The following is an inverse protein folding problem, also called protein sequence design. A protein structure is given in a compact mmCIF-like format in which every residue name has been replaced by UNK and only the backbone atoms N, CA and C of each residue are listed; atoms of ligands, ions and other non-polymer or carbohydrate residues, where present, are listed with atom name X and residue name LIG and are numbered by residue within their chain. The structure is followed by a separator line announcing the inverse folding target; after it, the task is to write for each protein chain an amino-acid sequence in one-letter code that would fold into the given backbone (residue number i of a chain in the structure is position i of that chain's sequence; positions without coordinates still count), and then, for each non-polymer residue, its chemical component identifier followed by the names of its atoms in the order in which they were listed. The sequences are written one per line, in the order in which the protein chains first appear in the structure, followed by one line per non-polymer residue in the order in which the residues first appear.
data_IF_250081982073
#
_entry.id   IF_250081982073
#
_cell.length_a   1.000
_cell.length_b   1.000
_cell.length_c   1.000
_cell.angle_alpha   90.00
_cell.angle_beta   90.00
_cell.angle_gamma   90.00
#
_symmetry.space_group_name_H-M   'P 1'
#
loop_
_entity.id
_entity.type
_entity.pdbx_description
1 polymer ?
#
# COMPACT_ATOMS: atom_id res chain seq x y z
N UNK A 1 17.56 -27.73 -23.68
CA UNK A 1 17.52 -26.89 -24.31
C UNK A 1 16.52 -26.20 -23.93
N UNK A 2 15.65 -25.66 -23.07
CA UNK A 2 14.77 -24.84 -23.52
C UNK A 2 14.63 -23.49 -23.98
N UNK A 3 14.28 -23.42 -25.45
CA UNK A 3 14.29 -22.36 -25.67
C UNK A 3 14.04 -21.15 -25.10
N UNK A 4 15.23 -19.68 -24.75
CA UNK A 4 14.67 -18.46 -23.92
C UNK A 4 13.40 -18.21 -24.66
N UNK A 5 12.57 -17.43 -23.85
CA UNK A 5 11.38 -16.85 -24.42
C UNK A 5 11.37 -15.63 -25.43
N UNK A 6 10.48 -15.64 -26.72
CA UNK A 6 10.79 -14.32 -27.01
C UNK A 6 9.87 -13.13 -26.27
N UNK A 7 10.44 -12.09 -26.54
CA UNK A 7 10.19 -11.19 -25.25
C UNK A 7 10.28 -9.67 -26.65
N UNK A 8 9.25 -9.20 -26.73
CA UNK A 8 8.60 -7.89 -27.62
C UNK A 8 8.09 -6.51 -26.61
N UNK A 9 9.22 -5.49 -26.79
CA UNK A 9 8.91 -4.29 -26.04
C UNK A 9 8.25 -3.07 -27.13
N UNK A 10 6.89 -2.67 -27.66
CA UNK A 10 6.70 -1.82 -28.12
C UNK A 10 6.98 -0.07 -27.51
N UNK A 11 7.44 0.05 -28.31
CA UNK A 11 7.70 2.02 -27.39
C UNK A 11 7.74 2.60 -28.47
N UNK A 12 7.53 4.17 -28.21
CA UNK A 12 7.20 5.46 -28.78
C UNK A 12 8.48 6.12 -28.69
N UNK A 13 9.02 7.73 -29.09
CA UNK A 13 9.81 8.18 -29.53
C UNK A 13 10.00 9.31 -27.84
N UNK A 14 11.17 9.06 -27.58
CA UNK A 14 11.00 10.46 -26.39
C UNK A 14 9.84 9.67 -24.87
N UNK A 15 10.05 8.73 -24.59
CA UNK A 15 9.05 8.08 -23.69
C UNK A 15 10.15 7.26 -22.58
N UNK A 16 9.89 8.11 -21.26
CA UNK A 16 10.97 7.61 -20.24
C UNK A 16 10.68 6.38 -19.88
N UNK A 17 9.23 5.78 -19.68
CA UNK A 17 8.62 4.56 -19.23
C UNK A 17 9.12 3.64 -20.14
N UNK A 18 9.07 3.50 -21.06
CA UNK A 18 9.93 2.82 -22.38
C UNK A 18 11.86 2.32 -22.03
N UNK A 19 12.02 3.46 -21.73
CA UNK A 19 13.74 3.22 -21.48
C UNK A 19 13.73 2.31 -20.18
N UNK A 20 12.35 2.52 -19.06
CA UNK A 20 12.96 2.16 -17.86
C UNK A 20 12.58 0.40 -17.96
N UNK A 21 11.66 0.37 -18.71
CA UNK A 21 11.13 -1.25 -19.57
C UNK A 21 12.27 -2.12 -19.64
N UNK A 22 12.89 -0.96 -20.69
CA UNK A 22 14.33 -1.44 -21.49
C UNK A 22 15.55 -1.89 -20.58
N UNK A 23 15.32 -1.28 -19.62
CA UNK A 23 16.67 -0.80 -18.64
C UNK A 23 16.93 -2.30 -18.00
N UNK A 24 15.12 -2.68 -17.39
CA UNK A 24 15.02 -3.88 -16.67
C UNK A 24 15.47 -4.86 -17.34
N UNK A 25 14.89 -4.94 -18.15
CA UNK A 25 14.99 -5.86 -18.98
C UNK A 25 17.15 -6.33 -19.78
N UNK A 26 17.62 -5.17 -19.65
CA UNK A 26 18.84 -4.87 -20.05
C UNK A 26 19.59 -5.57 -18.88
N UNK A 27 19.09 -5.26 -17.54
CA UNK A 27 19.57 -5.83 -16.36
C UNK A 27 19.68 -7.39 -16.02
N UNK A 28 18.08 -7.47 -16.01
CA UNK A 28 17.95 -9.00 -16.24
C UNK A 28 18.67 -9.72 -17.58
N UNK A 29 19.42 -9.06 -18.35
CA UNK A 29 20.13 -10.02 -19.38
C UNK A 29 19.23 -10.70 -20.15
N UNK A 30 18.66 -10.13 -20.39
CA UNK A 30 17.25 -10.59 -21.40
C UNK A 30 17.22 -10.32 -22.99
N UNK A 31 17.42 -10.83 -23.69
CA UNK A 31 17.69 -10.34 -25.38
C UNK A 31 16.01 -10.02 -25.73
N UNK A 32 15.34 -8.37 -26.29
CA UNK A 32 14.13 -8.52 -26.69
C UNK A 32 14.09 -7.84 -27.97
N UNK A 33 13.19 -7.56 -28.72
CA UNK A 33 12.81 -7.11 -29.72
C UNK A 33 12.33 -5.44 -29.79
N UNK A 34 12.45 -4.41 -30.38
CA UNK A 34 12.06 -3.47 -30.08
C UNK A 34 11.37 -2.83 -30.91
N UNK A 35 10.12 -2.52 -30.67
CA UNK A 35 9.27 -2.11 -31.93
C UNK A 35 8.74 -1.22 -31.77
N UNK A 36 9.21 0.09 -32.21
CA UNK A 36 8.92 1.34 -32.46
C UNK A 36 7.49 2.02 -33.34
N UNK A 37 6.41 2.16 -32.18
CA UNK A 37 5.01 2.49 -33.05
C UNK A 37 4.92 4.27 -33.64
N UNK A 38 5.74 5.31 -33.36
CA UNK A 38 5.90 6.30 -33.69
C UNK A 38 5.80 6.69 -35.25
N UNK A 39 4.55 7.07 -36.20
CA UNK A 39 4.41 7.16 -36.60
C UNK A 39 4.35 5.87 -37.88
N UNK A 40 4.38 4.87 -36.82
CA UNK A 40 3.49 3.69 -37.75
C UNK A 40 2.23 3.08 -37.06
N UNK A 41 1.50 3.63 -38.12
CA UNK A 41 -0.25 3.06 -37.99
C UNK A 41 -0.25 1.37 -38.03
N UNK A 42 0.46 0.55 -38.49
CA UNK A 42 0.32 -0.24 -39.01
C UNK A 42 0.79 -1.39 -37.44
N UNK A 43 1.64 -0.62 -37.16
CA UNK A 43 2.66 -1.11 -35.66
C UNK A 43 2.27 -0.81 -34.38
N UNK A 44 0.97 0.52 -34.60
CA UNK A 44 0.72 1.19 -33.76
C UNK A 44 -1.18 0.17 -33.18
N UNK A 45 -1.66 -0.24 -34.43
CA UNK A 45 -2.68 -1.12 -34.46
C UNK A 45 -2.43 -2.40 -34.04
N UNK A 46 -1.44 -3.00 -34.71
CA UNK A 46 -0.95 -4.38 -33.60
C UNK A 46 -0.59 -4.50 -32.34
N UNK A 47 -0.10 -3.30 -31.67
CA UNK A 47 0.05 -2.92 -30.71
C UNK A 47 -1.08 -2.88 -29.69
N UNK A 48 -2.16 -2.18 -30.16
CA UNK A 48 -3.35 -1.89 -29.56
C UNK A 48 -4.30 -3.26 -29.41
N UNK A 49 -4.07 -3.81 -30.70
CA UNK A 49 -4.79 -5.48 -30.44
C UNK A 49 -4.57 -6.25 -29.87
N UNK A 50 -3.09 -6.67 -29.46
CA UNK A 50 -2.69 -7.48 -28.72
C UNK A 50 -2.62 -6.51 -27.19
N UNK A 51 -2.86 -5.42 -26.76
CA UNK A 51 -3.31 -4.82 -25.74
C UNK A 51 -4.25 -5.01 -25.09
N UNK A 52 -4.72 -5.49 -25.93
CA UNK A 52 -6.53 -5.34 -25.28
C UNK A 52 -7.09 -4.31 -25.25
N UNK A 53 -6.65 -3.24 -25.82
CA UNK A 53 -7.17 -1.85 -26.61
C UNK A 53 -5.83 -1.18 -25.71
N UNK A 54 -4.87 -1.18 -25.03
CA UNK A 54 -4.19 -0.22 -24.71
C UNK A 54 -3.81 0.49 -25.69
N UNK A 55 -3.61 1.76 -25.71
CA UNK A 55 -2.94 2.90 -26.52
C UNK A 55 -1.97 3.24 -25.70
N UNK A 56 -1.23 2.76 -24.86
CA UNK A 56 0.10 3.85 -24.60
C UNK A 56 1.33 2.23 -24.64
N UNK A 57 2.39 3.26 -24.61
CA UNK A 57 3.53 2.52 -24.39
C UNK A 57 4.64 2.90 -23.16
N UNK A 58 5.21 2.01 -22.64
CA UNK A 58 5.21 0.55 -23.28
C UNK A 58 4.55 -0.19 -23.47
N UNK A 59 4.42 -1.46 -24.09
CA UNK A 59 3.45 -2.46 -23.60
C UNK A 59 4.87 -3.59 -23.86
N UNK A 60 4.96 -4.59 -22.88
CA UNK A 60 5.58 -5.77 -23.06
C UNK A 60 4.87 -6.62 -23.54
N UNK A 61 5.65 -8.02 -23.79
CA UNK A 61 4.86 -9.30 -24.45
C UNK A 61 6.16 -10.33 -24.37
N UNK A 62 5.35 -11.63 -23.53
CA UNK A 62 6.58 -12.41 -23.72
C UNK A 62 6.02 -13.70 -24.22
N UNK A 63 6.59 -14.60 -25.15
CA UNK A 63 5.82 -15.59 -25.98
C UNK A 63 4.58 -15.59 -26.21
N UNK A 64 4.08 -13.73 -26.77
CA UNK A 64 3.21 -13.79 -27.58
C UNK A 64 2.05 -13.45 -25.93
N UNK A 65 2.33 -13.62 -24.88
CA UNK A 65 1.44 -13.40 -23.87
C UNK A 65 1.46 -11.81 -23.48
N UNK A 66 0.67 -10.77 -22.99
CA UNK A 66 0.82 -9.80 -22.84
C UNK A 66 1.20 -9.44 -21.48
N UNK A 67 2.18 -8.80 -20.77
CA UNK A 67 2.93 -8.65 -19.46
C UNK A 67 2.33 -7.29 -19.03
N UNK A 68 2.21 -6.14 -20.54
CA UNK A 68 1.79 -4.82 -19.89
C UNK A 68 2.39 -3.29 -19.73
N UNK A 69 2.65 -2.37 -19.59
CA UNK A 69 2.82 -1.67 -19.06
C UNK A 69 4.38 -1.03 -18.34
N UNK A 70 4.59 -0.53 -18.33
CA UNK A 70 5.56 0.20 -17.22
C UNK A 70 5.63 -0.57 -15.70
N UNK A 71 4.11 -0.09 -15.20
CA UNK A 71 3.67 -0.18 -13.88
C UNK A 71 3.24 -2.04 -13.81
N UNK A 72 2.70 -2.21 -14.98
CA UNK A 72 2.34 -3.95 -14.85
C UNK A 72 3.66 -4.72 -14.60
N UNK A 73 4.56 -4.19 -15.54
CA UNK A 73 5.84 -5.05 -15.83
C UNK A 73 6.67 -4.85 -14.65
N UNK A 74 6.73 -3.17 -13.93
CA UNK A 74 7.69 -3.20 -12.40
C UNK A 74 7.20 -4.27 -11.42
N UNK A 75 5.51 -4.04 -11.11
CA UNK A 75 5.32 -5.34 -10.65
C UNK A 75 5.26 -6.72 -10.70
N UNK A 76 5.03 -7.44 -11.80
CA UNK A 76 5.58 -8.66 -11.80
C UNK A 76 7.29 -9.12 -11.81
N UNK A 77 7.60 -8.10 -11.57
CA UNK A 77 9.78 -7.98 -11.64
C UNK A 77 9.26 -8.29 -9.91
N UNK A 78 9.10 -7.20 -9.29
CA UNK A 78 8.61 -7.01 -7.91
C UNK A 78 8.25 -8.30 -7.17
N UNK A 79 7.31 -9.24 -8.20
CA UNK A 79 7.02 -10.24 -7.56
C UNK A 79 7.66 -11.48 -7.88
N UNK A 80 8.65 -11.54 -9.00
CA UNK A 80 9.64 -12.59 -9.69
C UNK A 80 8.68 -13.61 -10.47
N UNK A 81 7.31 -12.83 -10.77
CA UNK A 81 6.66 -13.53 -11.49
C UNK A 81 7.12 -13.27 -13.07
N UNK A 82 7.76 -12.26 -13.66
CA UNK A 82 8.71 -11.38 -14.64
C UNK A 82 9.82 -12.77 -14.78
N UNK A 83 10.51 -13.17 -13.74
CA UNK A 83 11.38 -14.10 -13.94
C UNK A 83 11.21 -15.24 -14.08
N UNK A 84 9.87 -15.69 -13.39
CA UNK A 84 9.40 -17.24 -14.37
C UNK A 84 8.83 -16.98 -15.63
N UNK A 85 8.50 -16.21 -15.94
CA UNK A 85 7.86 -15.73 -17.21
C UNK A 85 8.91 -16.18 -18.71
N UNK A 86 10.16 -15.39 -17.63
CA UNK A 86 11.49 -15.41 -18.60
C UNK A 86 12.29 -16.02 -18.75
N UNK A 87 12.12 -17.34 -17.77
CA UNK A 87 12.72 -18.36 -17.59
C UNK A 87 14.25 -18.57 -17.29
N UNK A 88 14.09 -17.12 -16.41
CA UNK A 88 15.57 -17.12 -15.42
C UNK A 88 14.91 -16.66 -14.08
N UNK A 89 14.47 -17.58 -13.45
CA UNK A 89 14.35 -17.86 -11.88
C UNK A 89 14.86 -18.96 -11.75
N UNK A 90 15.86 -18.36 -10.64
CA UNK A 90 16.75 -19.16 -10.06
C UNK A 90 15.96 -19.42 -8.68
N UNK A 91 16.14 -20.28 -8.40
CA UNK A 91 16.21 -20.94 -6.47
C UNK A 91 17.40 -20.71 -6.13
N UNK A 92 17.65 -19.43 -5.54
CA UNK A 92 18.80 -19.33 -5.38
C UNK A 92 18.51 -19.28 -3.18
N UNK A 93 19.19 -20.74 -2.54
CA UNK A 93 19.59 -20.87 -1.12
C UNK A 93 20.82 -19.86 -0.45
N UNK A 94 21.22 -19.68 -1.81
CA UNK A 94 22.64 -18.35 -1.24
C UNK A 94 22.10 -16.74 -0.86
N UNK A 95 22.67 -16.21 0.33
CA UNK A 95 22.21 -15.26 0.97
C UNK A 95 23.07 -13.86 -0.38
N UNK A 96 22.17 -13.09 -0.92
CA UNK A 96 22.48 -12.43 -1.28
C UNK A 96 23.74 -11.30 -0.82
N UNK A 97 23.12 -11.00 0.50
CA UNK A 97 23.59 -9.76 1.00
C UNK A 97 22.99 -9.73 2.52
N UNK A 98 23.97 -9.09 3.77
CA UNK A 98 23.84 -9.02 5.12
C UNK A 98 23.95 -7.53 5.23
N UNK A 99 22.94 -7.04 6.08
CA UNK A 99 22.59 -5.72 6.54
C UNK A 99 22.40 -5.92 8.00
N UNK A 100 22.79 -4.85 8.56
CA UNK A 100 21.99 -4.74 9.69
C UNK A 100 20.85 -4.52 10.24
N UNK A 101 20.15 -3.75 9.22
CA UNK A 101 18.64 -3.09 9.19
C UNK A 101 17.93 -3.20 7.96
N UNK A 102 16.94 -4.25 7.71
CA UNK A 102 16.03 -4.29 6.58
C UNK A 102 14.73 -3.76 7.42
N UNK A 103 14.06 -2.80 6.41
CA UNK A 103 12.65 -2.41 6.79
C UNK A 103 12.05 -2.65 5.76
N UNK A 104 10.77 -3.46 5.86
CA UNK A 104 9.75 -3.46 4.50
C UNK A 104 8.96 -2.82 4.62
N UNK A 105 8.69 -2.05 3.58
CA UNK A 105 8.07 -1.02 2.67
C UNK A 105 8.71 0.68 2.42
N UNK A 106 8.27 1.33 1.38
CA UNK A 106 8.50 2.51 1.50
C UNK A 106 7.59 3.67 1.71
N UNK A 107 6.38 3.23 2.63
CA UNK A 107 5.35 4.48 3.31
C UNK A 107 6.23 5.44 4.19
N UNK A 108 5.20 5.90 4.21
CA UNK A 108 5.83 7.37 5.59
C UNK A 108 6.40 6.33 7.11
N UNK A 109 6.07 5.39 7.40
CA UNK A 109 6.53 5.10 8.37
C UNK A 109 7.94 4.68 7.79
N UNK A 110 8.23 3.55 7.13
CA UNK A 110 9.21 2.81 6.52
C UNK A 110 10.40 3.74 6.25
N UNK A 111 10.02 5.16 5.37
CA UNK A 111 11.09 6.19 4.84
C UNK A 111 11.43 6.44 6.11
N UNK A 112 10.78 7.05 7.21
CA UNK A 112 10.72 7.81 8.30
C UNK A 112 11.90 7.15 9.73
N UNK A 113 11.64 5.65 9.48
CA UNK A 113 12.67 4.15 9.83
C UNK A 113 14.20 4.58 9.06
N UNK A 114 14.21 4.40 7.78
CA UNK A 114 15.54 4.47 6.94
C UNK A 114 16.09 6.00 7.31
N UNK A 115 15.33 7.23 7.21
CA UNK A 115 15.98 8.28 7.86
C UNK A 115 16.82 8.18 8.74
N UNK A 116 16.09 7.91 10.06
CA UNK A 116 16.65 7.77 11.70
C UNK A 116 17.62 6.88 11.33
N UNK A 117 17.47 5.61 10.97
CA UNK A 117 18.44 4.50 10.93
C UNK A 117 19.77 4.35 10.50
N UNK A 118 19.34 5.36 8.84
CA UNK A 118 20.36 5.76 8.46
C UNK A 118 21.34 6.54 8.98
N UNK A 119 21.01 7.91 9.79
CA UNK A 119 21.89 8.62 10.26
C UNK A 119 22.87 7.89 11.50
N UNK A 120 22.04 6.98 12.42
CA UNK A 120 22.75 6.59 13.56
C UNK A 120 23.45 4.95 12.86
N UNK A 121 24.45 5.46 11.66
CA UNK A 121 24.84 4.58 10.75
C UNK A 121 24.68 2.78 10.57
N UNK A 122 22.93 2.40 10.92
CA UNK A 122 22.63 1.38 11.05
C UNK A 122 22.11 0.38 9.56
N UNK A 123 23.06 1.33 8.17
CA UNK A 123 23.31 0.20 7.44
C UNK A 123 21.90 0.21 7.14
N UNK A 124 20.59 0.65 6.55
CA UNK A 124 18.94 0.13 6.43
C UNK A 124 19.03 -0.16 5.32
N UNK A 125 18.52 -1.16 4.74
CA UNK A 125 18.16 -1.22 2.90
C UNK A 125 16.39 -1.73 3.25
N UNK A 126 15.63 -1.08 2.83
CA UNK A 126 14.24 -0.77 2.50
C UNK A 126 13.83 -1.62 1.40
N UNK A 127 12.90 -2.28 1.55
CA UNK A 127 12.43 -2.90 0.23
C UNK A 127 10.79 -2.03 -0.22
N UNK A 128 10.65 -2.13 -1.31
CA UNK A 128 9.67 -0.96 -1.35
C UNK A 128 8.03 -1.82 -1.33
N UNK A 129 8.45 -2.98 -1.69
CA UNK A 129 6.79 -3.98 -1.86
C UNK A 129 5.91 -3.70 -3.37
N UNK A 130 4.97 -4.14 -3.17
CA UNK A 130 3.79 -4.08 -4.29
C UNK A 130 3.32 -2.87 -4.49
N UNK A 131 3.17 -2.14 -3.35
CA UNK A 131 2.97 -1.15 -3.73
C UNK A 131 4.00 0.59 -3.38
N UNK A 132 5.16 0.69 -4.09
CA UNK A 132 6.21 1.82 -3.68
C UNK A 132 5.27 2.94 -3.48
N UNK A 133 5.95 3.35 -1.57
CA UNK A 133 5.25 4.76 -1.57
C UNK A 133 4.27 4.59 -0.88
N UNK A 134 3.37 3.20 -1.12
CA UNK A 134 2.08 3.44 -0.08
C UNK A 134 1.07 4.17 -0.52
N UNK A 135 0.26 4.04 0.61
CA UNK A 135 -1.20 4.42 0.49
C UNK A 135 -1.11 6.36 -0.30
N UNK A 136 0.29 7.02 0.43
CA UNK A 136 0.10 8.22 0.10
C UNK A 136 0.36 8.75 -1.06
N UNK A 137 0.75 7.61 -2.20
CA UNK A 137 1.13 7.84 -3.61
C UNK A 137 -0.89 7.80 -4.53
N UNK A 138 -1.47 7.29 -3.62
CA UNK A 138 -3.09 7.45 -4.41
C UNK A 138 -3.45 8.59 -4.13
N UNK A 139 -3.12 9.82 -3.13
CA UNK A 139 -3.17 10.87 -2.58
C UNK A 139 -3.17 12.29 -3.92
N UNK A 140 -3.50 12.71 -4.33
CA UNK A 140 -3.12 14.10 -5.14
C UNK A 140 -2.74 15.38 -4.20
N UNK A 141 -3.80 15.52 -3.10
CA UNK A 141 -3.12 16.56 -1.98
C UNK A 141 -3.14 16.50 -0.61
N UNK A 142 -1.97 16.23 0.00
CA UNK A 142 -1.78 15.94 1.55
C UNK A 142 -1.93 17.73 2.18
N UNK A 143 -2.89 18.22 2.94
CA UNK A 143 -2.90 19.47 3.58
C UNK A 143 -2.52 19.02 5.07
N UNK A 144 -2.53 17.85 5.93
CA UNK A 144 -2.64 17.80 7.19
C UNK A 144 -1.10 17.48 7.76
N UNK A 145 -0.38 17.01 6.77
CA UNK A 145 1.48 17.20 7.15
C UNK A 145 1.91 18.18 7.31
N UNK A 146 2.07 18.30 8.58
CA UNK A 146 3.33 19.52 8.84
C UNK A 146 3.93 19.56 8.34
N UNK A 147 4.31 21.12 7.29
CA UNK A 147 5.89 21.57 7.00
C UNK A 147 5.31 21.83 5.58
N UNK A 148 4.30 21.87 4.96
CA UNK A 148 3.61 22.08 3.80
C UNK A 148 2.41 23.25 4.02
N UNK A 149 2.64 24.66 3.82
CA UNK A 149 1.72 25.29 4.19
C UNK A 149 0.13 25.69 3.12
N UNK A 150 0.93 25.51 2.53
CA UNK A 150 0.42 25.33 1.16
C UNK A 150 -0.31 23.96 0.21
N UNK A 151 -0.07 22.55 1.10
CA UNK A 151 0.05 21.50 0.97
C UNK A 151 0.97 20.80 -0.06
N UNK A 152 1.22 19.70 0.03
CA UNK A 152 1.79 18.91 -1.30
C UNK A 152 1.32 17.74 -2.05
N UNK A 153 1.39 17.41 -2.90
CA UNK A 153 0.83 15.92 -3.32
C UNK A 153 1.32 15.07 -2.72
N UNK A 154 0.61 13.64 -3.13
CA UNK A 154 1.40 12.19 -2.19
C UNK A 154 2.88 11.97 -2.34
N UNK A 155 2.39 12.12 -4.03
CA UNK A 155 3.74 11.28 -4.63
C UNK A 155 4.74 11.86 -4.48
N UNK A 156 4.60 13.33 -4.42
CA UNK A 156 6.20 14.59 -4.35
C UNK A 156 6.50 14.32 -3.15
N UNK A 157 5.14 13.93 -1.47
CA UNK A 157 5.83 14.23 -0.05
C UNK A 157 6.85 12.70 -0.35
N UNK A 158 6.31 11.05 -1.00
CA UNK A 158 7.18 10.31 -0.63
C UNK A 158 8.33 10.41 -1.38
N UNK A 159 8.45 10.88 -2.88
CA UNK A 159 9.54 11.58 -3.31
C UNK A 159 10.58 12.27 -2.53
N UNK A 160 9.73 13.21 -2.37
CA UNK A 160 11.10 14.11 -1.21
C UNK A 160 11.99 13.75 0.21
N UNK A 161 10.90 12.50 0.59
CA UNK A 161 11.22 11.26 1.74
C UNK A 161 12.56 10.53 1.13
N UNK A 162 11.87 10.31 0.16
CA UNK A 162 12.50 8.77 -0.46
C UNK A 162 14.34 9.63 -0.87
N UNK A 163 14.23 10.43 -1.52
CA UNK A 163 15.57 11.47 -1.52
C UNK A 163 15.95 12.10 -0.26
N UNK A 164 15.46 12.03 0.77
CA UNK A 164 16.07 12.54 2.08
C UNK A 164 16.59 11.17 2.64
N UNK A 165 15.95 9.75 2.50
CA UNK A 165 16.52 8.47 3.25
C UNK A 165 17.59 8.14 2.41
N UNK A 166 17.82 8.45 1.35
CA UNK A 166 19.01 8.23 0.21
C UNK A 166 20.24 9.17 0.46
N UNK A 167 19.67 10.26 0.66
CA UNK A 167 21.14 11.50 1.00
C UNK A 167 21.62 10.86 2.39
N UNK A 168 20.90 10.26 3.35
CA UNK A 168 21.59 10.12 4.37
C UNK A 168 22.43 8.25 4.54
N UNK A 169 22.26 7.77 3.74
CA UNK A 169 22.98 6.80 2.93
C UNK A 169 22.01 5.25 3.36
N UNK A 170 20.61 5.79 3.32
CA UNK A 170 19.58 4.31 3.10
C UNK A 170 19.83 3.45 1.91
N UNK A 171 19.56 2.45 1.30
CA UNK A 171 19.31 2.13 0.35
C UNK A 171 18.27 1.45 -0.03
N UNK A 172 17.28 1.84 -0.69
CA UNK A 172 15.77 1.55 -1.79
C UNK A 172 16.14 0.77 -2.72
N UNK A 173 15.42 -0.96 -2.35
CA UNK A 173 15.65 -1.77 -3.23
C UNK A 173 13.81 -2.08 -3.53
N UNK A 174 13.56 -2.40 -5.05
CA UNK A 174 12.32 -3.30 -5.24
C UNK A 174 12.38 -4.70 -4.86
N UNK A 175 12.00 -5.08 -4.48
CA UNK A 175 11.35 -6.50 -4.04
C UNK A 175 10.21 -6.60 -3.34
N UNK A 176 9.69 -7.54 -3.03
CA UNK A 176 8.34 -7.80 -2.08
C UNK A 176 9.04 -9.31 -1.24
N UNK A 177 8.76 -9.18 0.17
CA UNK A 177 9.26 -9.63 1.57
C UNK A 177 8.40 -10.71 1.38
N UNK A 178 8.55 -11.94 0.81
CA UNK A 178 7.57 -12.93 0.87
C UNK A 178 7.97 -13.84 2.56
N UNK A 179 8.54 -13.94 2.98
CA UNK A 179 8.70 -14.33 4.22
C UNK A 179 9.89 -13.22 5.27
N UNK A 180 10.10 -13.76 6.87
CA UNK A 180 10.63 -14.05 7.33
C UNK A 180 11.14 -14.89 8.18
N UNK A 181 12.25 -15.74 8.59
CA UNK A 181 12.21 -16.41 9.45
C UNK A 181 13.15 -15.72 11.09
N UNK A 182 12.41 -16.10 11.87
CA UNK A 182 13.04 -15.14 12.74
C UNK A 182 13.37 -16.68 13.87
N UNK A 183 13.43 -18.22 13.62
CA UNK A 183 14.42 -18.84 14.18
C UNK A 183 15.66 -19.02 14.20
N UNK A 184 16.13 -18.12 12.71
CA UNK A 184 17.27 -17.82 11.90
C UNK A 184 17.92 -16.67 12.89
N UNK A 185 19.41 -16.75 13.32
CA UNK A 185 20.00 -15.60 13.95
C UNK A 185 21.38 -15.36 13.28
N UNK A 186 21.35 -14.29 11.99
CA UNK A 186 20.80 -13.18 11.88
C UNK A 186 19.54 -13.68 11.44
N UNK A 187 18.51 -12.70 11.21
CA UNK A 187 17.04 -12.75 10.60
C UNK A 187 17.34 -13.23 9.07
N UNK A 188 16.63 -14.40 8.61
CA UNK A 188 16.62 -14.75 7.26
C UNK A 188 15.30 -14.15 6.40
N UNK A 189 15.45 -12.79 5.57
CA UNK A 189 14.34 -12.40 4.79
C UNK A 189 14.67 -12.58 3.18
N UNK A 190 13.10 -13.43 2.80
CA UNK A 190 13.01 -13.78 1.58
C UNK A 190 12.21 -12.82 0.73
N UNK A 191 13.01 -12.89 -0.45
CA UNK A 191 12.36 -11.85 -1.45
C UNK A 191 11.29 -13.08 -2.24
N UNK A 192 9.91 -12.43 -2.68
CA UNK A 192 9.40 -13.39 -4.24
C UNK A 192 9.88 -13.44 -4.91
N UNK A 193 10.97 -12.68 -5.56
CA UNK A 193 11.74 -13.37 -6.73
C UNK A 193 12.82 -14.52 -6.20
N UNK A 194 12.42 -14.87 -4.86
CA UNK A 194 13.46 -15.96 -4.67
C UNK A 194 15.25 -15.15 -3.83
N UNK A 195 15.20 -14.08 -3.88
CA UNK A 195 16.74 -13.65 -2.90
C UNK A 195 16.45 -13.31 -1.81
N UNK A 196 17.71 -13.78 -1.24
CA UNK A 196 17.80 -14.08 -0.18
C UNK A 196 18.25 -12.87 0.92
N UNK A 197 18.43 -12.26 1.41
CA UNK A 197 19.00 -11.62 2.52
C UNK A 197 18.88 -12.22 4.11
N UNK A 198 19.67 -11.53 4.70
CA UNK A 198 19.94 -11.51 6.15
C UNK A 198 19.84 -10.44 6.94
N UNK A 199 19.13 -10.23 8.11
CA UNK A 199 19.67 -8.93 8.84
C UNK A 199 19.70 -9.34 10.43
N UNK A 200 20.45 -8.53 11.21
CA UNK A 200 20.40 -8.60 12.56
C UNK A 200 19.01 -7.70 13.26
N UNK A 201 18.91 -6.95 12.42
CA UNK A 201 17.04 -6.47 13.43
C UNK A 201 16.25 -5.95 12.23
N UNK A 202 14.81 -6.29 11.91
CA UNK A 202 13.72 -5.98 11.02
C UNK A 202 12.62 -4.71 11.43
N UNK A 203 12.43 -4.52 10.68
CA UNK A 203 11.59 -3.06 10.93
C UNK A 203 10.28 -3.30 9.94
N UNK A 204 9.23 -3.80 10.48
CA UNK A 204 7.91 -4.35 9.94
C UNK A 204 7.32 -2.87 9.66
N UNK A 205 7.21 -2.67 8.53
CA UNK A 205 6.45 -0.73 7.71
C UNK A 205 5.83 -0.99 6.61
N UNK A 206 5.41 -2.46 6.18
CA UNK A 206 4.31 -2.64 5.10
C UNK A 206 3.07 -1.88 5.04
N UNK A 207 2.48 -1.52 5.87
CA UNK A 207 1.32 -0.64 5.89
C UNK A 207 -0.02 -1.50 5.96
N UNK A 208 -1.03 -0.99 5.95
CA UNK A 208 -2.12 -1.85 6.14
C UNK A 208 -2.67 -0.93 4.05
N UNK A 209 -3.43 -2.15 3.26
CA UNK A 209 -4.38 -1.39 2.60
C UNK A 209 -5.29 -1.39 2.48
N UNK A 210 -6.16 -0.82 1.88
CA UNK A 210 -7.65 -0.30 2.09
C UNK A 210 -8.27 -1.12 1.26
N UNK A 211 -9.57 -1.72 1.70
CA UNK A 211 -10.67 -2.51 1.17
C UNK A 211 -11.40 -1.67 0.23
N UNK A 212 -11.12 -2.23 -0.75
CA UNK A 212 -12.23 -1.82 -2.40
C UNK A 212 -13.43 -2.52 -2.29
N UNK A 213 -14.41 -2.23 -2.69
CA UNK A 213 -15.77 -2.43 -3.16
C UNK A 213 -15.65 -3.55 -4.75
N UNK A 214 -14.85 -2.94 -5.35
CA UNK A 214 -14.26 -3.49 -6.55
C UNK A 214 -15.88 -3.22 -7.76
N UNK A 215 -16.03 -1.85 -7.58
CA UNK A 215 -17.43 -1.28 -8.55
C UNK A 215 -16.93 -0.77 -9.92
N UNK A 216 -17.32 -0.24 -10.99
CA UNK A 216 -16.71 0.19 -11.74
C UNK A 216 -16.79 2.05 -11.38
N UNK A 217 -15.66 2.56 -11.81
CA UNK A 217 -15.31 3.65 -11.43
C UNK A 217 -14.45 4.13 -9.62
N UNK A 218 -14.33 3.09 -9.27
CA UNK A 218 -13.98 2.99 -8.13
C UNK A 218 -12.37 3.48 -8.02
N UNK A 219 -11.56 2.28 -8.52
CA UNK A 219 -10.17 3.15 -9.10
C UNK A 219 -9.66 3.71 -9.87
N UNK A 220 -10.81 3.83 -10.98
CA UNK A 220 -10.67 5.40 -12.19
C UNK A 220 -10.61 6.81 -11.17
N UNK A 221 -11.62 6.87 -10.30
CA UNK A 221 -11.70 8.09 -9.88
C UNK A 221 -11.07 7.99 -8.26
N UNK A 222 -10.54 7.04 -7.42
CA UNK A 222 -9.69 7.04 -6.62
C UNK A 222 -8.90 8.15 -6.46
N UNK A 223 -9.02 9.42 -6.06
CA UNK A 223 -8.48 10.52 -5.57
C UNK A 223 -9.00 11.71 -6.36
N UNK A 224 -9.73 11.19 -6.56
CA UNK A 224 -10.93 12.39 -8.08
C UNK A 224 -12.19 12.25 -7.08
N UNK A 225 -12.33 12.04 -6.37
CA UNK A 225 -13.92 12.44 -5.50
C UNK A 225 -14.00 10.49 -4.57
N UNK A 226 -13.36 9.41 -4.95
CA UNK A 226 -13.40 8.91 -4.51
C UNK A 226 -12.05 8.57 -3.09
N UNK A 227 -12.46 8.26 -2.24
CA UNK A 227 -11.68 8.28 -0.92
C UNK A 227 -11.77 6.75 0.37
N UNK A 228 -10.56 6.77 1.09
CA UNK A 228 -10.43 5.61 2.04
C UNK A 228 -10.56 6.74 3.32
N UNK A 229 -10.29 7.90 3.20
CA UNK A 229 -10.23 8.50 4.27
C UNK A 229 -10.79 9.76 4.49
N UNK A 230 -11.95 9.93 5.11
CA UNK A 230 -12.66 11.38 6.00
C UNK A 230 -11.95 12.50 6.27
N UNK A 231 -11.12 12.04 6.96
CA UNK A 231 -10.02 12.61 7.81
C UNK A 231 -9.24 13.42 6.99
N UNK A 232 -8.93 12.99 5.77
CA UNK A 232 -7.69 13.34 4.56
C UNK A 232 -8.70 14.21 3.87
N UNK A 233 -9.97 13.90 2.82
CA UNK A 233 -10.28 14.30 1.98
C UNK A 233 -11.19 15.13 2.37
N UNK A 234 -12.66 14.96 3.03
CA UNK A 234 -13.64 15.30 3.21
C UNK A 234 -13.99 16.66 3.20
N UNK A 235 -12.97 17.85 3.94
CA UNK A 235 -12.71 19.00 3.59
C UNK A 235 -12.57 19.98 1.80
N UNK A 236 -12.07 18.93 1.10
CA UNK A 236 -12.01 19.60 -0.24
C UNK A 236 -14.06 19.07 -1.29
N UNK A 237 -14.47 18.49 -0.51
CA UNK A 237 -15.93 18.58 -0.83
C UNK A 237 -16.91 19.20 0.05
N UNK A 238 -16.31 20.56 0.37
CA UNK A 238 -17.37 21.20 1.18
C UNK A 238 -18.30 21.42 0.25
N UNK A 239 -19.93 21.52 0.92
CA UNK A 239 -21.28 21.63 0.44
C UNK A 239 -21.54 20.88 -0.88
N UNK A 240 -20.96 19.69 -0.94
CA UNK A 240 -21.54 18.69 -1.79
C UNK A 240 -22.10 17.93 -0.83
N UNK A 241 -23.23 16.74 -1.37
CA UNK A 241 -23.49 15.83 -1.30
C UNK A 241 -22.07 14.67 -0.81
N UNK A 242 -22.32 13.51 -0.08
CA UNK A 242 -21.48 12.56 0.27
C UNK A 242 -21.42 12.03 0.47
N UNK A 243 -21.30 10.66 -0.14
CA UNK A 243 -21.36 8.92 0.64
C UNK A 243 -20.59 8.62 1.01
N UNK A 244 -21.04 7.76 2.14
CA UNK A 244 -19.93 6.91 2.97
C UNK A 244 -20.34 5.62 2.85
N UNK A 245 -19.53 4.63 2.49
CA UNK A 245 -19.86 3.15 2.44
C UNK A 245 -19.42 2.40 3.49
N UNK A 246 -19.76 2.02 4.15
CA UNK A 246 -19.39 0.47 5.16
C UNK A 246 -21.15 0.84 6.47
N UNK A 247 -20.58 0.07 7.54
CA UNK A 247 -21.16 -0.31 8.38
C UNK A 247 -20.59 -1.16 9.98
N UNK A 248 -19.45 -0.77 9.59
CA UNK A 248 -18.81 -0.73 11.20
C UNK A 248 -18.15 0.16 11.73
N UNK A 249 -17.54 0.45 13.00
CA UNK A 249 -17.21 1.92 13.35
C UNK A 249 -16.76 3.06 12.74
N UNK A 250 -15.59 2.60 11.84
CA UNK A 250 -14.92 3.67 11.23
C UNK A 250 -16.21 4.35 10.02
N UNK A 251 -17.12 3.45 9.40
CA UNK A 251 -18.12 4.44 8.56
C UNK A 251 -18.82 5.14 9.75
N UNK A 252 -19.07 5.02 10.90
CA UNK A 252 -19.81 6.16 11.26
C UNK A 252 -19.41 6.69 11.60
N UNK A 253 -17.95 6.77 12.59
CA UNK A 253 -17.29 7.37 12.76
C UNK A 253 -16.92 8.69 11.22
N UNK A 254 -16.73 8.06 10.26
CA UNK A 254 -16.47 9.40 9.04
C UNK A 254 -17.81 9.98 8.52
N UNK A 255 -18.74 9.13 8.58
CA UNK A 255 -20.02 9.88 8.50
C UNK A 255 -20.11 11.12 9.08
N UNK A 256 -20.26 10.76 10.88
CA UNK A 256 -20.52 11.82 11.80
C UNK A 256 -19.66 12.99 11.86
N UNK A 257 -18.15 12.68 10.81
CA UNK A 257 -16.78 13.82 10.67
C UNK A 257 -17.08 14.12 9.26
N UNK A 258 -18.06 13.82 8.30
CA UNK A 258 -17.58 14.73 7.69
C UNK A 258 -19.08 15.84 7.32
N UNK A 259 -20.21 15.41 8.21
CA UNK A 259 -21.16 16.53 8.88
C UNK A 259 -20.34 18.15 8.93
N UNK A 260 -19.61 17.79 9.24
CA UNK A 260 -18.63 19.25 9.13
C UNK A 260 -18.55 20.07 7.88
N UNK A 261 -18.45 19.13 6.90
CA UNK A 261 -18.33 19.65 5.31
C UNK A 261 -19.52 19.80 4.18
N UNK A 262 -19.81 18.34 4.64
CA UNK A 262 -21.28 18.09 3.15
C UNK A 262 -22.46 19.17 3.52
N UNK A 263 -23.05 19.23 2.39
CA UNK A 263 -24.79 19.48 2.58
C UNK A 263 -25.45 18.08 3.23
N UNK A 264 -24.84 17.27 2.65
CA UNK A 264 -25.86 16.18 3.38
C UNK A 264 -24.72 14.92 2.76
N UNK A 265 -24.79 13.73 4.21
CA UNK A 265 -23.89 12.56 4.61
C UNK A 265 -24.78 11.26 3.85
N UNK A 266 -25.08 10.73 3.63
CA UNK A 266 -25.53 9.00 3.00
C UNK A 266 -24.60 8.44 3.20
N UNK A 267 -25.08 7.51 4.44
CA UNK A 267 -24.21 6.14 5.07
C UNK A 267 -25.03 4.89 4.14
N UNK A 268 -24.06 4.46 3.26
CA UNK A 268 -24.51 3.47 2.71
C UNK A 268 -24.12 2.01 3.37
N UNK A 269 -25.18 1.18 3.21
CA UNK A 269 -24.58 0.15 4.26
C UNK A 269 -26.02 -1.21 3.41
N UNK A 270 -24.90 -2.35 3.34
CA UNK A 270 -25.86 -3.74 2.88
C UNK A 270 -26.74 -4.14 3.26
N UNK A 271 -26.45 -3.92 4.67
CA UNK A 271 -27.75 -5.03 6.01
C UNK A 271 -28.30 -4.04 6.44
N UNK A 272 -29.57 -4.65 6.84
CA UNK A 272 -30.50 -3.99 7.68
C UNK A 272 -29.78 -3.37 9.69
N UNK A 273 -28.75 -3.87 9.73
CA UNK A 273 -28.23 -4.20 10.77
C UNK A 273 -26.95 -3.99 10.73
N UNK A 274 -26.06 -2.59 11.77
CA UNK A 274 -24.94 -2.45 11.67
C UNK A 274 -23.81 -3.17 12.73
N UNK A 275 -22.34 -3.51 12.25
CA UNK A 275 -21.49 -3.84 13.39
C UNK A 275 -21.05 -2.83 13.78
N UNK A 276 -20.79 -1.63 13.86
CA UNK A 276 -20.63 -0.88 14.74
C UNK A 276 -21.55 -0.59 16.33
N UNK A 277 -20.50 -0.50 17.14
CA UNK A 277 -20.91 -0.24 18.27
C UNK A 277 -21.74 0.92 18.51
N UNK A 278 -22.82 0.11 19.64
CA UNK A 278 -24.18 1.13 19.89
C UNK A 278 -23.72 2.76 20.28
N UNK A 279 -23.01 2.73 20.74
CA UNK A 279 -21.94 4.54 21.56
C UNK A 279 -21.72 4.82 19.45
N UNK A 280 -21.43 4.39 18.75
CA UNK A 280 -21.39 5.08 17.05
C UNK A 280 -22.72 5.35 16.25
N UNK A 281 -23.30 4.22 16.77
CA UNK A 281 -24.67 4.51 16.23
C UNK A 281 -25.76 5.42 17.49
N UNK A 282 -25.62 5.47 17.88
CA UNK A 282 -26.63 6.33 19.54
C UNK A 282 -25.96 7.83 18.90
N UNK A 283 -24.53 7.85 18.51
CA UNK A 283 -24.04 9.33 18.15
C UNK A 283 -24.37 9.85 16.63
N UNK A 284 -24.32 8.56 15.87
CA UNK A 284 -24.58 9.43 14.21
C UNK A 284 -26.45 9.91 14.41
N UNK A 285 -26.81 8.91 15.11
CA UNK A 285 -28.27 9.18 15.25
C UNK A 285 -28.74 10.29 15.52
N UNK A 286 -28.04 11.22 16.66
CA UNK A 286 -28.01 12.69 16.44
C UNK A 286 -28.17 13.66 14.98
N UNK A 287 -27.31 13.19 14.02
CA UNK A 287 -27.36 13.76 13.14
C UNK A 287 -27.68 13.20 11.91
N UNK A 288 -28.62 11.86 12.14
CA UNK A 288 -29.73 11.66 11.44
C UNK A 288 -31.09 12.45 11.68
N UNK A 289 -31.29 12.86 12.65
CA UNK A 289 -32.66 14.21 13.63
C UNK A 289 -32.41 15.56 13.19
N UNK A 290 -31.03 15.49 13.03
CA UNK A 290 -30.56 17.10 12.90
C UNK A 290 -30.69 17.17 10.70
N UNK A 291 -30.96 16.27 10.66
CA UNK A 291 -31.03 16.11 9.04
C UNK A 291 -29.97 16.44 8.43
N UNK A 292 -28.45 16.06 9.10
CA UNK A 292 -27.40 16.05 8.51
C UNK A 292 -26.81 14.76 7.35
N UNK A 293 -27.83 13.62 8.01
CA UNK A 293 -26.70 12.40 7.91
C UNK A 293 -28.51 11.48 7.22
N UNK A 294 -28.35 10.95 6.17
CA UNK A 294 -29.72 9.91 5.41
C UNK A 294 -28.87 8.60 5.94
N UNK A 295 -29.35 7.38 6.48
CA UNK A 295 -29.15 6.52 6.43
C UNK A 295 -29.75 5.36 5.78
N UNK A 296 -28.71 5.25 4.20
CA UNK A 296 -29.36 4.07 3.49
C UNK A 296 -29.16 2.70 3.32
N UNK A 297 -30.23 1.95 4.81
CA UNK A 297 -29.32 0.45 4.77
C UNK A 297 -30.13 0.00 3.68
N UNK A 298 -29.89 -1.88 3.75
CA UNK A 298 -29.87 -2.99 2.02
C UNK A 298 -29.70 -2.24 1.20
N UNK A 299 -28.62 -0.87 1.05
CA UNK A 299 -27.85 -0.51 0.07
C UNK A 299 -26.65 -0.87 -0.45
N UNK A 300 -26.15 -0.91 -1.65
CA UNK A 300 -25.53 -1.12 -2.06
C UNK A 300 -24.83 0.06 -2.88
N UNK A 301 -23.15 0.94 -3.16
CA UNK A 301 -23.33 1.04 -4.33
C UNK A 301 -23.20 -0.15 -5.51
N UNK A 302 -23.09 0.15 -6.59
CA UNK A 302 -22.84 -0.62 -8.00
C UNK A 302 -21.86 0.23 -9.02
N UNK A 303 -21.97 1.18 -8.96
CA UNK A 303 -21.22 2.15 -9.95
C UNK A 303 -21.09 3.22 -9.21
N UNK A 304 -19.98 3.70 -9.58
CA UNK A 304 -19.54 5.04 -9.53
C UNK A 304 -18.96 5.71 -10.89
N UNK A 305 -19.51 7.26 -11.38
CA UNK A 305 -19.32 7.69 -12.79
C UNK A 305 -18.80 9.34 -12.41
N UNK A 306 -17.85 10.01 -12.74
CA UNK A 306 -17.04 10.86 -12.94
C UNK A 306 -16.05 11.03 -14.05
N UNK A 307 -14.68 11.62 -13.74
CA UNK A 307 -13.74 11.75 -14.54
C UNK A 307 -12.75 12.22 -13.89
N UNK A 308 -11.50 11.82 -14.16
CA UNK A 308 -10.51 12.68 -13.29
C UNK A 308 -10.32 13.98 -13.13
N UNK A 309 -11.21 15.05 -14.54
CA UNK A 309 -10.88 16.41 -14.45
C UNK A 309 -12.52 16.45 -13.54
N UNK A 310 -13.22 16.26 -13.70
CA UNK A 310 -14.56 16.47 -12.72
C UNK A 310 -14.92 16.19 -11.53
N UNK A 311 -13.95 14.77 -11.01
CA UNK A 311 -14.71 14.28 -9.98
C UNK A 311 -15.41 13.70 -10.12
N UNK A 312 -15.81 12.96 -9.22
CA UNK A 312 -17.13 11.99 -8.78
C UNK A 312 -18.86 13.18 -9.21
N UNK A 313 -19.67 12.80 -10.47
CA UNK A 313 -20.26 13.24 -10.72
C UNK A 313 -22.17 12.61 -9.80
N UNK A 314 -22.04 11.13 -10.12
CA UNK A 314 -23.10 10.64 -9.46
C UNK A 314 -22.95 9.04 -9.59
N UNK A 315 -23.71 8.22 -8.88
CA UNK A 315 -23.60 6.89 -8.57
C UNK A 315 -24.66 6.25 -8.51
N UNK A 316 -24.06 4.90 -8.87
CA UNK A 316 -25.66 4.10 -8.94
C UNK A 316 -25.65 2.94 -8.00
N UNK A 317 -26.63 3.13 -7.43
CA UNK A 317 -27.21 2.23 -6.12
C UNK A 317 -28.26 1.22 -6.38
N UNK A 318 -28.18 0.22 -5.40
CA UNK A 318 -29.26 -0.79 -5.76
C UNK A 318 -29.29 -1.11 -4.13
N UNK A 319 -30.71 -1.22 -3.87
CA UNK A 319 -31.87 -1.81 -2.79
C UNK A 319 -32.37 -2.75 -3.07
N UNK A 320 -32.54 -4.02 -2.04
CA UNK A 320 -33.19 -4.66 -2.01
C UNK A 320 -33.47 -5.53 -0.21
N UNK A 321 -35.30 -5.51 -0.19
CA UNK A 321 -35.81 -5.46 0.92
C UNK A 321 -35.14 -6.44 2.47
N UNK A 322 -34.61 -7.33 1.91
CA UNK A 322 -33.95 -8.35 2.17
C UNK A 322 -32.08 -8.31 2.61
N UNK A 323 -31.67 -7.08 1.78
CA UNK A 323 -30.15 -6.97 2.11
C UNK A 323 -29.51 -7.40 0.94
N UNK A 324 -28.42 -7.70 0.79
CA UNK A 324 -27.17 -8.04 -0.13
C UNK A 324 -27.84 -7.63 -1.85
N UNK A 325 -28.18 -6.54 -1.81
CA UNK A 325 -28.65 -6.52 -3.11
C UNK A 325 -28.33 -7.15 -4.83
N UNK A 326 -26.58 -6.55 -4.60
CA UNK A 326 -25.89 -7.50 -5.67
C UNK A 326 -26.34 -8.36 -6.38
N UNK A 327 -26.30 -9.60 -4.71
CA UNK A 327 -26.16 -11.15 -5.05
C UNK A 327 -27.62 -11.54 -5.28
N UNK A 328 -28.45 -10.54 -5.88
CA UNK A 328 -29.98 -10.41 -5.69
C UNK A 328 -30.85 -8.89 -7.17
N UNK A 329 -29.35 -9.15 -8.16
CA UNK A 329 -29.95 -8.07 -8.95
C UNK A 329 -30.94 -8.60 -9.79
N UNK A 330 -31.29 -10.20 -10.30
CA UNK A 330 -32.39 -10.40 -11.14
C UNK A 330 -33.28 -10.74 -10.41
N UNK A 331 -33.92 -10.26 -9.10
CA UNK A 331 -35.08 -10.24 -8.24
C UNK A 331 -35.65 -9.12 -8.72
N UNK A 332 -37.04 -9.04 -8.58
CA UNK A 332 -37.84 -8.26 -9.16
C UNK A 332 -38.13 -7.23 -7.88
N UNK A 333 -37.46 -7.37 -6.95
CA UNK A 333 -37.55 -6.18 -5.29
C UNK A 333 -36.33 -5.58 -5.21
N UNK A 334 -35.43 -5.81 -6.67
CA UNK A 334 -34.06 -5.29 -7.03
C UNK A 334 -34.61 -4.24 -7.58
N UNK A 335 -34.20 -2.69 -6.79
CA UNK A 335 -34.62 -1.65 -7.08
C UNK A 335 -33.11 -0.95 -7.34
N UNK A 336 -32.96 -0.06 -9.09
CA UNK A 336 -32.03 0.44 -9.20
C UNK A 336 -31.90 1.74 -9.20
N UNK A 337 -31.10 2.93 -8.32
CA UNK A 337 -31.40 4.08 -8.64
C UNK A 337 -30.08 4.86 -8.42
N UNK A 338 -30.32 6.20 -9.34
CA UNK A 338 -28.94 6.84 -9.24
C UNK A 338 -28.99 8.16 -8.30
N UNK A 339 -28.25 8.46 -7.67
CA UNK A 339 -27.68 9.89 -6.90
C UNK A 339 -26.27 10.50 -7.33
N UNK A 340 -26.96 12.00 -7.50
CA UNK A 340 -25.64 12.88 -7.14
C UNK A 340 -25.09 13.31 -6.53
N UNK A 341 -24.09 13.43 -6.14
CA UNK A 341 -22.67 12.88 -5.32
C UNK A 341 -21.66 13.66 -5.57
N UNK A 342 -20.87 14.62 -4.80
CA UNK A 342 -19.72 15.10 -5.02
C UNK A 342 -18.59 14.23 -4.40
N UNK A 343 -18.73 13.02 -3.49
CA UNK A 343 -17.79 12.50 -3.41
C UNK A 343 -18.53 11.01 -2.38
N UNK A 344 -17.32 9.53 -3.11
CA UNK A 344 -17.87 9.01 -2.10
C UNK A 344 -16.78 7.96 -1.53
N UNK A 345 -16.81 8.17 -0.17
CA UNK A 345 -15.84 6.90 0.85
C UNK A 345 -16.00 6.04 1.48
N UNK A 346 -15.19 5.13 1.06
CA UNK A 346 -15.25 4.14 1.03
C UNK A 346 -14.70 3.33 2.30
N UNK A 347 -15.59 3.23 3.55
CA UNK A 347 -15.10 3.01 5.23
C UNK A 347 -15.63 1.63 5.40
N UNK A 348 -15.06 0.52 4.49
CA UNK A 348 -15.03 -1.22 4.53
C UNK A 348 -13.82 -1.61 5.46
N UNK A 349 -13.19 -0.68 6.00
CA UNK A 349 -11.85 -1.48 6.53
C UNK A 349 -10.82 -1.51 5.96
N UNK A 350 -9.66 -2.15 6.65
CA UNK A 350 -8.07 -2.07 6.21
C UNK A 350 -7.81 -3.43 6.13
N UNK A 351 -6.35 -4.32 5.28
CA UNK A 351 -5.93 -5.17 5.79
C UNK A 351 -4.89 -4.67 5.92
N UNK A 352 -4.24 -5.41 6.89
CA UNK A 352 -2.54 -4.88 7.46
C UNK A 352 -1.85 -5.80 6.48
N UNK A 353 -0.59 -5.43 6.08
CA UNK A 353 0.21 -6.10 4.96
C UNK A 353 1.19 -7.04 5.87
N UNK A 354 1.00 -8.04 6.41
CA UNK A 354 1.40 -8.73 7.97
C UNK A 354 1.78 -10.47 7.16
N UNK A 355 1.05 -10.29 5.77
CA UNK A 355 1.74 -11.95 5.27
C UNK A 355 2.65 -12.65 5.04
N UNK A 356 4.11 -11.88 5.04
CA UNK A 356 5.15 -12.15 4.97
C UNK A 356 6.20 -12.59 6.31
N UNK A 357 4.92 -12.16 7.15
CA UNK A 357 4.96 -12.63 8.87
C UNK A 357 4.90 -13.71 9.31
N UNK A 358 3.35 -14.59 8.37
CA UNK A 358 3.04 -15.98 8.60
C UNK A 358 4.18 -16.73 8.63
N UNK A 359 4.38 -17.51 10.37
CA UNK A 359 5.28 -18.26 10.57
C UNK A 359 6.13 -18.05 11.72
N UNK A 360 6.42 -16.31 11.93
CA UNK A 360 7.57 -16.06 12.79
C UNK A 360 6.59 -15.73 14.23
N UNK A 361 6.89 -15.86 15.25
CA UNK A 361 6.63 -15.64 16.62
C UNK A 361 5.96 -14.62 16.45
N UNK A 362 5.50 -13.23 16.09
CA UNK A 362 5.21 -12.45 15.61
C UNK A 362 3.41 -12.51 16.20
N UNK A 363 3.30 -12.03 17.17
CA UNK A 363 2.07 -11.91 17.84
C UNK A 363 0.82 -10.55 16.88
N UNK A 364 -0.08 -11.17 16.95
CA UNK A 364 -1.20 -10.28 15.43
C UNK A 364 -2.33 -10.04 16.22
N UNK A 365 -2.82 -9.36 16.19
CA UNK A 365 -4.50 -9.27 16.96
C UNK A 365 -5.57 -10.18 15.52
N UNK A 366 -6.51 -9.80 16.06
CA UNK A 366 -7.95 -11.20 15.93
C UNK A 366 -7.88 -10.14 14.11
N UNK A 367 -7.64 -9.29 13.70
CA UNK A 367 -7.86 -8.40 12.46
C UNK A 367 -6.36 -8.14 11.89
N UNK A 368 -5.20 -8.65 12.13
CA UNK A 368 -3.98 -9.13 11.36
C UNK A 368 -2.98 -8.22 11.66
N UNK A 369 -3.28 -7.03 12.56
CA UNK A 369 -2.38 -6.15 13.17
C UNK A 369 -1.22 -6.45 14.23
N UNK A 370 0.13 -6.12 13.75
CA UNK A 370 0.89 -6.18 14.89
C UNK A 370 1.07 -6.05 15.90
N UNK A 371 0.75 -6.74 17.19
CA UNK A 371 1.00 -6.19 18.34
C UNK A 371 2.07 -5.97 19.07
N UNK A 372 2.73 -4.49 19.48
CA UNK A 372 3.92 -3.94 19.90
C UNK A 372 3.52 -3.56 21.20
N UNK A 373 4.62 -3.98 22.49
CA UNK A 373 4.52 -3.03 23.12
C UNK A 373 3.85 -2.00 23.74
N UNK A 374 4.11 -1.24 23.01
CA UNK A 374 3.53 0.35 23.32
C UNK A 374 3.76 0.49 24.69
N UNK A 375 2.93 1.50 25.06
CA UNK A 375 2.99 2.72 26.35
C UNK A 375 3.90 3.59 26.43
N UNK A 376 4.47 4.03 27.45
CA UNK A 376 5.72 5.10 27.74
C UNK A 376 7.08 4.50 27.82
N UNK A 377 7.96 5.57 27.21
CA UNK A 377 9.38 4.78 27.48
C UNK A 377 10.20 4.47 26.50
N UNK A 378 11.46 3.74 26.24
CA UNK A 378 11.98 2.64 25.15
C UNK A 378 11.15 2.08 24.75
N UNK A 379 11.30 0.86 23.79
CA UNK A 379 10.83 -0.26 23.16
C UNK A 379 9.42 -0.33 22.79
N UNK A 380 8.86 0.78 22.60
CA UNK A 380 7.73 0.88 22.29
C UNK A 380 7.18 0.12 20.85
N UNK A 381 7.91 -0.17 19.93
CA UNK A 381 7.53 -0.47 18.92
C UNK A 381 8.18 -2.09 18.98
N UNK A 382 9.01 -2.41 19.67
CA UNK A 382 9.27 -4.23 19.76
C UNK A 382 8.02 -4.52 19.93
N UNK A 383 7.91 -6.32 19.24
CA UNK A 383 7.06 -7.04 19.38
C UNK A 383 7.19 -7.87 19.87
N UNK A 384 6.52 -9.23 20.43
CA UNK A 384 7.38 -10.62 20.96
C UNK A 384 8.76 -10.81 20.58
N UNK A 385 8.92 -10.67 19.37
CA UNK A 385 10.26 -11.40 18.69
C UNK A 385 11.52 -10.22 19.03
N UNK A 386 12.66 -10.29 19.99
CA UNK A 386 13.60 -9.77 19.93
C UNK A 386 14.41 -9.13 18.75
N UNK A 387 14.40 -8.26 18.11
CA UNK A 387 14.76 -7.70 17.31
C UNK A 387 14.00 -7.33 16.08
N UNK A 388 12.83 -7.91 15.79
CA UNK A 388 11.71 -7.51 14.98
C UNK A 388 10.92 -6.68 15.71
N UNK A 389 10.94 -4.83 14.85
CA UNK A 389 9.64 -3.75 15.56
C UNK A 389 8.74 -3.53 14.48
N UNK A 390 7.59 -3.07 15.00
CA UNK A 390 6.44 -3.08 13.88
C UNK A 390 6.43 -1.41 14.05
N UNK A 391 5.98 -0.99 12.97
CA UNK A 391 5.80 0.74 12.83
C UNK A 391 5.01 1.26 11.51
N UNK A 392 3.93 2.09 11.66
CA UNK A 392 2.67 2.52 10.98
C UNK A 392 1.78 2.00 10.98
N UNK A 393 0.77 2.07 10.05
CA UNK A 393 -0.92 1.46 9.79
C UNK A 393 -0.70 -0.45 9.93
N UNK A 394 0.23 -0.50 9.86
CA UNK A 394 0.47 -2.52 9.97
C UNK A 394 0.54 -2.90 11.30
N UNK A 395 0.63 -1.62 12.39
CA UNK A 395 0.34 -1.67 14.09
C UNK A 395 -0.95 -0.62 14.33
N UNK A 396 -1.11 0.46 13.38
CA UNK A 396 -1.88 1.72 14.06
C UNK A 396 -3.27 1.33 13.19
N UNK A 397 -4.06 0.95 13.76
CA UNK A 397 -5.39 0.49 12.79
C UNK A 397 -6.65 1.26 13.27
N UNK A 398 -6.04 2.64 14.24
CA UNK A 398 -7.12 3.53 14.74
C UNK A 398 -6.47 4.66 14.28
N UNK A 399 -5.49 5.29 14.21
CA UNK A 399 -5.36 6.78 13.56
C UNK A 399 -5.57 6.86 12.13
N UNK A 400 -4.18 5.67 11.71
CA UNK A 400 -3.66 5.45 10.24
C UNK A 400 -3.39 7.10 9.86
N UNK A 401 -2.91 8.19 10.17
CA UNK A 401 -2.30 8.85 9.48
C UNK A 401 -1.07 9.38 9.58
N UNK A 402 -0.26 10.00 8.00
CA UNK A 402 0.83 9.88 7.81
C UNK A 402 1.98 10.22 8.53
N UNK A 403 1.40 11.12 9.77
CA UNK A 403 2.10 12.20 10.84
C UNK A 403 2.40 10.85 11.64
N UNK A 404 1.36 10.46 12.17
CA UNK A 404 1.92 9.37 13.20
C UNK A 404 2.18 8.14 12.75
N UNK A 405 2.23 7.67 11.53
CA UNK A 405 3.29 6.55 10.66
C UNK A 405 5.11 7.07 11.14
N UNK A 406 4.96 8.10 10.60
CA UNK A 406 6.36 8.91 10.63
C UNK A 406 6.80 9.02 11.96
N UNK A 407 6.08 9.44 13.10
CA UNK A 407 6.17 9.14 14.46
C UNK A 407 6.51 7.67 15.21
N UNK A 408 5.70 6.66 14.73
CA UNK A 408 6.19 5.20 14.97
C UNK A 408 7.60 5.03 13.88
N UNK A 409 7.79 5.23 12.97
CA UNK A 409 9.00 5.17 12.10
C UNK A 409 9.88 5.41 12.42
N UNK A 410 9.98 6.67 12.92
CA UNK A 410 10.95 7.21 14.40
C UNK A 410 11.24 5.97 15.27
N UNK A 411 10.27 5.88 15.90
CA UNK A 411 10.14 5.10 17.28
C UNK A 411 11.11 3.90 16.70
N UNK A 412 10.74 3.03 16.07
CA UNK A 412 11.14 1.93 15.82
C UNK A 412 12.50 1.38 15.15
N UNK A 413 13.25 2.87 14.73
CA UNK A 413 14.34 3.38 14.13
C UNK A 413 15.30 3.49 15.46
N UNK A 414 15.22 3.84 16.10
CA UNK A 414 15.61 4.03 17.60
C UNK A 414 15.60 3.13 18.49
N UNK A 415 14.30 2.33 18.60
CA UNK A 415 14.17 1.25 19.29
C UNK A 415 15.28 0.27 19.02
N UNK A 416 15.52 -0.32 17.49
CA UNK A 416 16.27 -1.12 17.00
C UNK A 416 17.74 -0.77 17.05
N UNK A 417 18.23 0.94 16.94
CA UNK A 417 19.24 1.21 17.02
C UNK A 417 20.00 0.79 18.51
N UNK A 418 19.06 0.93 19.55
CA UNK A 418 18.94 0.84 20.94
C UNK A 418 19.58 -1.17 21.20
N UNK A 419 18.45 -2.13 20.47
CA UNK A 419 18.55 -3.17 20.15
C UNK A 419 20.19 -3.31 19.52
N UNK A 420 20.44 -2.89 18.47
CA UNK A 420 21.40 -3.33 17.84
C UNK A 420 22.78 -3.23 18.59
N UNK A 421 23.01 -1.79 18.98
CA UNK A 421 23.92 -1.44 20.25
C UNK A 421 24.23 -2.64 21.12
N UNK A 422 23.16 -2.69 21.96
CA UNK A 422 22.64 -4.10 23.06
C UNK A 422 23.54 -5.22 22.53
N UNK A 423 23.09 -5.79 21.52
CA UNK A 423 24.13 -7.04 21.09
C UNK A 423 25.18 -6.79 20.56
N UNK A 424 25.84 -5.88 19.58
CA UNK A 424 26.61 -5.62 19.50
C UNK A 424 28.16 -5.44 21.17
N UNK A 425 27.33 -4.94 22.13
CA UNK A 425 27.85 -4.96 23.33
C UNK A 425 28.24 -6.56 23.90
N UNK A 426 26.97 -7.46 23.60
CA UNK A 426 27.39 -8.57 24.23
C UNK A 426 28.13 -9.66 23.21
N UNK A 427 28.32 -9.34 22.13
CA UNK A 427 29.53 -10.28 20.96
C UNK A 427 30.51 -9.90 22.01
N UNK A 428 31.07 -8.56 22.01
CA UNK A 428 32.62 -7.99 21.94
C UNK A 428 32.49 -8.34 23.57
N UNK A 429 31.62 -8.56 24.35
CA UNK A 429 31.95 -9.20 26.09
C UNK A 429 32.19 -10.78 25.76
N UNK A 430 31.21 -11.44 25.38
CA UNK A 430 31.60 -12.53 24.63
C UNK A 430 33.18 -13.10 24.22
N UNK A 431 33.27 -12.63 23.39
CA UNK A 431 35.04 -12.28 22.28
C UNK A 431 35.73 -12.15 23.56
N UNK A 432 35.95 -11.07 24.02
CA UNK A 432 37.19 -10.39 25.43
C UNK A 432 37.02 -11.95 26.34
N UNK A 433 35.78 -12.33 26.87
CA UNK A 433 35.57 -13.11 28.02
C UNK A 433 36.13 -14.79 27.49
N UNK A 434 35.80 -14.62 26.02
CA UNK A 434 36.71 -16.16 25.05
C UNK A 434 37.98 -15.94 25.21
N UNK A 435 38.81 -14.70 25.20
CA UNK A 435 40.38 -14.65 25.25
C UNK A 435 40.48 -14.65 26.14
N UNK A 436 40.17 -14.08 27.17
CA UNK A 436 40.53 -14.20 28.56
C UNK A 436 40.54 -15.92 29.12
N UNK A 437 40.25 -16.59 28.38
CA UNK A 437 39.53 -18.12 28.54
C UNK A 437 40.53 -18.74 27.69
N UNK A 438 41.35 -18.42 27.04
CA UNK A 438 42.71 -19.31 26.62
C UNK A 438 44.17 -18.83 26.88
N UNK A 439 44.26 -18.13 27.86
CA UNK A 439 45.31 -17.53 28.45
C UNK A 439 45.46 -18.02 30.06
#
# INVERSE_FOLDING_TARGET
MTDSPRVEVYTKENCGYCEKAKDLLDEKGVEYETINVTGDEDAFEEMVERANGRQTAPEVFIDDELVGGWDDTSELDATGELDEMLGIAEESDDVVEHRKLIISGTGIAALTAGIYAARSNNDPLLFEGGEPGGQLTLTTDVENYPGFPEGISGPDLINNMKEQAQRFGADLENGVIESVDDDATPFRVELRNGDVYTADAVIAASGASARTLGVPGEDELMGYGVSTCATCDGAFFRGEDMIVVGGGDAAFEEAAFLTKFADTVYLVHRREGFRAEDYWVDRLQGHVEDGDVEILTNTELAQIHGSAEGGVDHVDLLRHPEGHPSDKSDDPETESFEMDVGAVFVAIGHTPNTGYLAGTDVELDEEGYIRTKGGAGGGQTETGVPGLFGAGDVVDFHYQQAVTAAGMGCKAALDADSYLETDGLTEAVAEETAAEADD
#
